data_IF_282176928185
#
_entry.id   IF_282176928185
#
_cell.length_a   1.000
_cell.length_b   1.000
_cell.length_c   1.000
_cell.angle_alpha   90.00
_cell.angle_beta   90.00
_cell.angle_gamma   90.00
#
_symmetry.space_group_name_H-M   'P 1'
#
loop_
_entity.id
_entity.type
_entity.pdbx_description
1 polymer ?
#
# COMPACT_ATOMS: atom_id res chain seq x y z
N UNK A 1 39.94 -24.44 13.90
CA UNK A 1 39.52 -22.62 13.81
C UNK A 1 38.04 -22.97 13.84
N UNK A 2 37.29 -22.97 13.79
CA UNK A 2 35.94 -23.06 13.41
C UNK A 2 35.24 -21.35 13.33
N UNK A 3 35.41 -21.27 11.96
CA UNK A 3 35.41 -19.83 11.62
C UNK A 3 33.59 -19.77 11.71
N UNK A 4 33.49 -19.36 12.97
CA UNK A 4 32.02 -18.46 13.16
C UNK A 4 31.45 -17.66 12.18
N UNK A 5 31.01 -17.93 10.99
CA UNK A 5 30.33 -17.06 10.33
C UNK A 5 29.56 -16.22 10.76
N UNK A 6 29.57 -15.07 11.27
CA UNK A 6 28.08 -14.23 10.94
C UNK A 6 26.82 -14.81 11.13
N UNK A 7 26.32 -15.21 11.66
CA UNK A 7 25.14 -15.22 11.17
C UNK A 7 24.26 -13.70 11.33
N UNK A 8 24.06 -13.21 10.61
CA UNK A 8 23.48 -11.75 10.55
C UNK A 8 22.26 -12.25 11.12
N UNK A 9 21.31 -11.25 12.02
CA UNK A 9 20.01 -11.57 12.48
C UNK A 9 19.47 -11.29 11.65
N UNK A 10 18.18 -11.92 11.24
CA UNK A 10 17.06 -12.32 10.40
C UNK A 10 16.25 -11.03 9.86
N UNK A 11 16.96 -9.65 10.83
CA UNK A 11 16.38 -8.34 11.10
C UNK A 11 17.14 -7.53 9.78
N UNK A 12 18.35 -7.78 9.89
CA UNK A 12 19.51 -7.08 8.82
C UNK A 12 19.63 -7.39 7.66
N UNK A 13 18.74 -7.39 6.91
CA UNK A 13 18.79 -7.37 5.57
C UNK A 13 18.42 -5.92 4.77
N UNK A 14 18.66 -5.56 3.75
CA UNK A 14 18.88 -4.55 2.99
C UNK A 14 17.22 -4.15 2.61
N UNK A 15 16.48 -5.00 2.39
CA UNK A 15 14.85 -4.77 2.25
C UNK A 15 14.43 -4.29 3.39
N UNK A 16 14.47 -5.33 4.47
CA UNK A 16 13.92 -4.97 5.91
C UNK A 16 14.19 -3.54 6.45
N UNK A 17 15.83 -2.97 6.30
CA UNK A 17 16.41 -1.07 6.74
C UNK A 17 15.32 -0.32 5.51
N UNK A 18 15.00 -0.71 4.35
CA UNK A 18 14.17 -0.35 3.43
C UNK A 18 12.46 0.17 3.81
N UNK A 19 11.82 -1.39 4.03
CA UNK A 19 10.98 -1.36 4.61
C UNK A 19 10.72 -0.56 5.99
N UNK A 20 11.89 -0.47 7.08
CA UNK A 20 11.90 0.40 7.95
C UNK A 20 11.66 1.73 7.74
N UNK A 21 12.49 2.29 6.85
CA UNK A 21 12.54 3.50 6.24
C UNK A 21 11.53 3.82 5.77
N UNK A 22 10.85 3.05 5.11
CA UNK A 22 9.70 3.38 4.66
C UNK A 22 8.40 4.05 5.95
N UNK A 23 8.45 3.09 6.60
CA UNK A 23 7.44 3.20 7.85
C UNK A 23 7.69 4.72 8.85
N UNK A 24 9.24 4.91 8.54
CA UNK A 24 9.67 6.72 8.95
C UNK A 24 9.16 7.57 7.90
N UNK A 25 9.11 7.29 6.75
CA UNK A 25 8.50 7.87 5.80
C UNK A 25 6.95 8.57 5.87
N UNK A 26 6.34 7.63 6.48
CA UNK A 26 4.82 7.43 6.69
C UNK A 26 4.51 8.66 7.68
N UNK A 27 4.85 9.32 8.80
CA UNK A 27 4.54 10.19 9.69
C UNK A 27 5.62 11.81 9.05
N UNK A 28 6.56 11.36 8.14
CA UNK A 28 6.54 12.52 7.29
C UNK A 28 6.26 13.05 6.74
N UNK A 29 5.54 12.22 5.29
CA UNK A 29 4.40 12.64 4.66
C UNK A 29 2.99 13.12 5.33
N UNK A 30 2.93 12.65 6.44
CA UNK A 30 1.58 12.72 7.23
C UNK A 30 1.78 14.17 7.50
N UNK A 31 2.94 14.70 8.70
CA UNK A 31 2.93 15.85 8.51
C UNK A 31 3.39 17.04 7.61
N UNK A 32 4.11 17.02 6.79
CA UNK A 32 4.44 17.46 5.46
C UNK A 32 2.94 17.97 4.30
N UNK A 33 1.85 17.11 4.50
CA UNK A 33 0.65 17.22 4.09
C UNK A 33 -0.41 18.25 4.79
N UNK A 34 -0.31 17.76 6.30
CA UNK A 34 -1.16 18.99 7.32
C UNK A 34 -0.45 20.01 7.25
N UNK A 35 0.80 20.35 7.22
CA UNK A 35 1.63 21.56 7.14
C UNK A 35 1.65 22.24 5.86
N UNK A 36 0.76 21.77 4.63
CA UNK A 36 0.27 22.35 3.77
C UNK A 36 1.79 22.50 2.80
N UNK A 37 2.33 21.97 3.19
CA UNK A 37 3.97 21.32 2.12
C UNK A 37 3.39 20.61 0.35
N UNK A 38 2.51 20.62 -0.30
CA UNK A 38 2.14 19.63 -1.12
C UNK A 38 3.35 19.43 -1.97
N UNK A 39 4.15 20.14 -2.60
CA UNK A 39 5.40 19.74 -3.21
C UNK A 39 6.65 18.60 -2.76
N UNK A 40 6.50 19.44 -1.35
CA UNK A 40 7.42 17.92 -0.46
C UNK A 40 6.89 16.91 -0.26
N UNK A 41 5.89 16.91 0.30
CA UNK A 41 4.73 15.82 0.52
C UNK A 41 5.10 14.94 -0.90
N UNK A 42 4.71 15.71 -2.09
CA UNK A 42 4.85 14.57 -3.54
C UNK A 42 5.85 13.71 -3.67
N UNK A 43 7.10 14.70 -3.37
CA UNK A 43 8.56 13.80 -3.04
C UNK A 43 8.72 12.73 -1.98
N UNK A 44 7.86 12.69 -0.84
CA UNK A 44 8.14 12.07 -0.07
C UNK A 44 7.17 10.55 -0.33
N UNK A 45 6.32 11.05 -1.16
CA UNK A 45 5.20 10.02 -1.79
C UNK A 45 5.85 9.55 -3.12
N UNK A 46 6.39 9.55 -3.95
CA UNK A 46 7.21 9.15 -4.65
C UNK A 46 8.76 8.39 -4.23
N UNK A 47 9.32 8.68 -2.93
CA UNK A 47 10.11 8.21 -2.49
C UNK A 47 9.92 6.93 -1.74
N UNK A 48 8.38 6.95 -0.90
CA UNK A 48 7.42 5.81 -0.12
C UNK A 48 7.21 5.16 -1.21
N UNK A 49 6.78 5.28 -2.40
CA UNK A 49 6.33 4.23 -4.07
C UNK A 49 7.68 3.86 -4.70
N UNK A 50 8.63 4.01 -4.30
CA UNK A 50 10.04 3.79 -5.22
C UNK A 50 11.05 3.09 -4.30
N UNK A 51 10.80 3.11 -2.61
CA UNK A 51 11.22 2.52 -1.68
C UNK A 51 10.82 0.76 -1.87
N UNK A 52 9.47 0.64 -2.36
CA UNK A 52 8.63 -0.80 -2.01
C UNK A 52 8.89 -1.17 -3.21
N UNK A 53 9.31 -0.55 -4.81
CA UNK A 53 9.68 -0.99 -5.71
C UNK A 53 11.02 -1.73 -5.74
N UNK A 54 11.79 -0.66 -5.41
CA UNK A 54 13.41 -1.39 -4.62
C UNK A 54 13.59 -2.28 -3.73
N UNK A 55 12.87 -2.67 -2.71
CA UNK A 55 13.00 -3.66 -1.63
C UNK A 55 12.94 -4.81 -2.27
N UNK A 56 11.85 -5.28 -3.32
CA UNK A 56 11.32 -6.25 -3.63
C UNK A 56 12.27 -6.86 -4.67
N UNK A 57 12.72 -5.35 -5.28
CA UNK A 57 13.44 -6.01 -6.18
C UNK A 57 15.00 -6.65 -5.97
N UNK A 58 15.56 -5.66 -4.65
CA UNK A 58 16.42 -6.05 -4.13
C UNK A 58 16.68 -7.80 -3.50
N UNK A 59 15.54 -7.77 -2.92
CA UNK A 59 14.97 -9.24 -2.05
C UNK A 59 15.05 -10.12 -3.03
N UNK A 60 14.57 -10.01 -4.28
CA UNK A 60 14.31 -11.38 -5.23
C UNK A 60 15.78 -11.28 -6.48
N UNK A 61 16.06 -10.17 -6.24
CA UNK A 61 17.72 -10.35 -7.07
C UNK A 61 18.94 -10.67 -6.19
N UNK A 62 18.89 -10.68 -5.10
CA UNK A 62 20.05 -11.33 -4.25
C UNK A 62 19.71 -11.75 -3.26
N UNK A 63 18.31 -12.86 -3.25
CA UNK A 63 18.26 -14.03 -2.63
C UNK A 63 18.46 -13.61 -1.13
N UNK A 64 17.73 -12.15 -0.75
CA UNK A 64 17.68 -11.57 0.49
C UNK A 64 16.44 -11.93 1.39
N UNK A 65 15.44 -12.69 0.89
CA UNK A 65 14.07 -12.58 1.64
C UNK A 65 14.07 -13.17 3.49
N UNK A 66 13.29 -12.16 4.17
CA UNK A 66 13.32 -12.87 5.39
C UNK A 66 12.02 -13.07 5.91
N UNK A 67 12.32 -13.94 7.16
CA UNK A 67 11.20 -14.23 7.76
C UNK A 67 10.30 -12.94 8.04
N UNK A 68 10.85 -12.32 8.96
CA UNK A 68 10.57 -10.87 9.39
C UNK A 68 10.20 -9.85 8.56
N UNK A 69 10.68 -9.54 7.39
CA UNK A 69 10.66 -8.68 6.49
C UNK A 69 8.86 -9.75 5.87
N UNK A 70 8.82 -10.60 5.48
CA UNK A 70 7.32 -11.39 4.84
C UNK A 70 6.40 -11.04 6.15
N UNK A 71 6.67 -10.68 6.99
CA UNK A 71 5.10 -10.68 8.45
C UNK A 71 5.31 -9.35 8.24
N UNK A 72 5.97 -8.39 8.22
CA UNK A 72 6.35 -6.49 8.29
C UNK A 72 5.33 -6.06 7.40
N UNK A 73 6.35 -6.13 6.09
CA UNK A 73 5.90 -5.67 4.45
C UNK A 73 4.67 -5.59 4.61
N UNK A 74 3.14 -6.64 4.66
CA UNK A 74 1.49 -6.67 4.30
C UNK A 74 1.47 -5.22 5.03
N UNK A 75 2.16 -5.42 6.66
CA UNK A 75 1.44 -4.37 7.26
C UNK A 75 2.06 -2.82 7.39
N UNK A 76 3.12 -2.94 6.65
CA UNK A 76 3.32 -1.71 6.74
C UNK A 76 2.79 -0.94 5.04
N UNK A 77 2.65 -1.92 4.17
CA UNK A 77 2.14 -1.31 2.74
C UNK A 77 0.53 -1.01 3.37
N UNK A 78 -0.21 -1.50 4.28
CA UNK A 78 -1.06 -1.35 4.36
C UNK A 78 -1.69 0.17 5.63
N UNK A 79 -0.48 0.79 6.12
CA UNK A 79 -0.26 1.28 7.18
C UNK A 79 -0.15 2.88 5.75
N UNK A 80 0.81 2.36 4.67
CA UNK A 80 1.28 3.48 4.28
C UNK A 80 -0.12 3.54 3.01
N UNK A 81 -1.24 2.67 2.53
CA UNK A 81 -2.27 3.44 1.35
C UNK A 81 -2.89 4.05 2.71
N UNK A 82 -3.26 3.77 3.86
CA UNK A 82 -4.40 4.22 4.63
C UNK A 82 -3.71 5.58 5.10
N UNK A 83 -2.54 5.47 5.26
CA UNK A 83 -2.01 7.17 6.17
C UNK A 83 -2.23 8.10 4.95
N UNK A 84 -1.34 8.00 3.97
CA UNK A 84 -1.98 8.54 2.31
C UNK A 84 -3.35 9.08 2.13
N UNK A 85 -4.09 7.79 2.16
CA UNK A 85 -6.00 8.37 1.95
C UNK A 85 -5.92 9.17 2.93
N UNK A 86 -6.10 8.96 4.13
CA UNK A 86 -5.89 9.32 5.20
C UNK A 86 -5.83 10.78 5.31
N UNK A 87 -4.67 11.45 5.01
CA UNK A 87 -4.11 13.03 5.14
C UNK A 87 -4.89 13.40 3.98
N UNK A 88 -4.69 12.76 2.48
CA UNK A 88 -5.37 13.21 1.73
C UNK A 88 -6.86 14.30 2.24
N UNK A 89 -7.49 13.27 2.99
CA UNK A 89 -8.76 13.25 3.67
C UNK A 89 -8.81 14.34 4.75
N UNK A 90 -7.94 14.32 5.10
CA UNK A 90 -7.97 15.83 6.46
C UNK A 90 -7.68 17.21 5.92
N UNK A 91 -6.91 17.44 4.48
CA UNK A 91 -6.81 18.36 3.71
C UNK A 91 -7.74 18.83 2.77
N UNK A 92 -8.50 17.78 3.13
CA UNK A 92 -10.08 17.89 2.01
C UNK A 92 -9.89 17.97 0.58
N UNK A 93 -8.71 16.81 0.06
CA UNK A 93 -8.23 16.60 -1.42
C UNK A 93 -8.89 15.48 -1.20
N UNK A 94 -9.04 14.83 -0.23
CA UNK A 94 -10.34 13.35 -0.50
C UNK A 94 -11.81 13.54 0.37
N UNK A 95 -12.88 13.25 0.02
CA UNK A 95 -13.68 12.80 0.35
C UNK A 95 -13.66 11.40 1.61
N UNK A 96 -14.23 11.71 3.07
CA UNK A 96 -14.35 10.56 3.65
C UNK A 96 -14.57 9.18 3.44
N UNK A 97 -15.56 9.18 2.47
CA UNK A 97 -15.96 7.86 2.10
C UNK A 97 -14.43 6.89 1.47
N UNK A 98 -13.95 7.21 1.03
CA UNK A 98 -12.49 7.01 -0.01
C UNK A 98 -12.21 6.04 1.27
N UNK A 99 -11.65 6.30 2.20
CA UNK A 99 -10.84 5.86 2.90
C UNK A 99 -11.56 4.89 4.08
N UNK A 100 -12.98 5.38 4.31
CA UNK A 100 -13.96 4.53 5.07
C UNK A 100 -13.98 3.14 4.21
N UNK A 101 -14.19 3.03 2.71
CA UNK A 101 -14.33 2.09 1.71
C UNK A 101 -12.91 1.17 1.62
N UNK A 102 -11.52 2.15 1.77
CA UNK A 102 -10.37 1.47 1.91
C UNK A 102 -9.88 0.19 3.27
N UNK A 103 -10.56 1.11 4.30
CA UNK A 103 -9.98 0.47 5.16
C UNK A 103 -11.28 -0.74 5.66
N UNK A 104 -12.58 -0.46 5.34
CA UNK A 104 -13.34 -1.70 5.53
C UNK A 104 -13.11 -2.98 4.70
N UNK A 105 -12.64 -2.62 3.21
CA UNK A 105 -11.92 -3.57 2.45
C UNK A 105 -10.84 -4.52 3.11
N UNK A 106 -9.89 -3.84 3.46
CA UNK A 106 -8.73 -4.55 4.26
C UNK A 106 -8.83 -4.90 5.68
N UNK A 107 -9.80 -4.41 6.36
CA UNK A 107 -10.13 -5.32 7.03
C UNK A 107 -11.10 -6.73 6.98
N UNK A 108 -11.98 -6.36 6.31
CA UNK A 108 -12.90 -8.00 5.91
C UNK A 108 -11.93 -8.92 5.25
N UNK A 109 -10.86 -8.59 4.60
CA UNK A 109 -9.89 -9.44 3.83
C UNK A 109 -9.10 -10.09 5.13
N UNK A 110 -8.65 -8.89 6.15
CA UNK A 110 -7.84 -9.28 7.25
C UNK A 110 -8.43 -10.27 8.13
N UNK A 111 -9.76 -10.30 8.32
CA UNK A 111 -10.72 -11.05 9.34
C UNK A 111 -10.74 -12.55 8.45
N UNK A 112 -11.18 -12.36 7.42
CA UNK A 112 -11.45 -13.45 6.33
C UNK A 112 -10.06 -14.61 6.38
N UNK A 113 -9.16 -13.72 5.97
CA UNK A 113 -7.80 -14.56 5.75
C UNK A 113 -7.67 -15.09 7.17
N UNK A 114 -7.46 -14.41 8.55
CA UNK A 114 -7.33 -15.20 9.90
C UNK A 114 -8.10 -16.32 10.28
N UNK A 115 -9.35 -15.88 10.31
CA UNK A 115 -10.05 -17.11 10.88
C UNK A 115 -10.50 -18.20 9.97
N UNK A 116 -10.49 -17.70 8.34
CA UNK A 116 -10.40 -19.27 7.65
C UNK A 116 -9.14 -19.98 6.91
N UNK A 117 -8.08 -18.80 7.23
CA UNK A 117 -6.78 -19.74 6.44
C UNK A 117 -5.42 -19.05 7.45
N UNK A 118 -5.90 -19.13 8.88
CA UNK A 118 -4.90 -18.49 9.81
C UNK A 118 -3.92 -17.59 9.18
N UNK A 119 -4.34 -16.16 8.68
CA UNK A 119 -3.41 -15.33 8.10
C UNK A 119 -2.93 -15.29 6.51
N UNK A 120 -2.63 -16.72 5.90
CA UNK A 120 -2.50 -17.16 5.01
C UNK A 120 -3.59 -18.05 3.88
N UNK A 121 -4.30 -17.23 3.30
CA UNK A 121 -5.33 -18.16 2.47
C UNK A 121 -4.61 -18.53 1.03
N UNK A 122 -3.46 -18.29 0.60
CA UNK A 122 -2.77 -18.81 -0.79
C UNK A 122 -3.49 -18.32 -2.02
N UNK A 123 -3.95 -17.41 -2.20
CA UNK A 123 -4.22 -16.80 -3.46
C UNK A 123 -3.52 -16.05 -4.19
N UNK A 124 -4.00 -16.45 -5.24
CA UNK A 124 -3.14 -15.87 -6.73
C UNK A 124 -3.80 -14.35 -6.86
N UNK A 125 -2.72 -13.28 -7.34
CA UNK A 125 -3.07 -11.99 -7.62
C UNK A 125 -3.92 -12.41 -8.68
N UNK A 126 -5.05 -10.93 -8.92
CA UNK A 126 -6.30 -10.94 -9.46
C UNK A 126 -5.79 -9.60 -10.52
N UNK A 127 -6.21 -10.27 -12.22
CA UNK A 127 -6.03 -8.96 -12.91
C UNK A 127 -6.64 -7.72 -11.99
N UNK A 128 -8.14 -7.80 -12.17
CA UNK A 128 -8.13 -6.11 -11.40
C UNK A 128 -7.43 -5.90 -10.10
N UNK A 129 -6.92 -6.63 -8.79
CA UNK A 129 -5.82 -6.07 -8.32
C UNK A 129 -4.71 -5.07 -8.76
N UNK A 130 -4.13 -6.01 -9.57
CA UNK A 130 -3.27 -5.06 -10.47
C UNK A 130 -3.72 -3.78 -11.26
N UNK A 131 -4.80 -3.86 -11.71
CA UNK A 131 -5.07 -2.61 -12.51
C UNK A 131 -5.54 -1.49 -11.28
N UNK A 132 -6.53 -2.04 -9.93
CA UNK A 132 -6.66 -1.05 -8.76
C UNK A 132 -5.30 -0.26 -8.47
N UNK A 133 -4.45 -1.10 -8.10
CA UNK A 133 -3.08 -0.60 -7.39
C UNK A 133 -2.37 0.01 -8.62
N UNK A 134 -2.03 -0.10 -9.52
CA UNK A 134 -1.95 0.98 -11.17
C UNK A 134 -2.22 2.36 -11.18
N UNK A 135 -3.96 2.18 -10.73
CA UNK A 135 -4.95 3.24 -10.86
C UNK A 135 -4.33 4.28 -9.83
N UNK A 136 -4.34 3.47 -8.39
CA UNK A 136 -4.14 4.59 -7.20
C UNK A 136 -2.71 4.97 -6.72
N UNK A 137 -1.63 4.01 -7.63
CA UNK A 137 -0.11 4.18 -7.26
C UNK A 137 0.05 5.51 -8.55
N UNK A 138 -1.27 5.65 -9.53
CA UNK A 138 -0.93 7.26 -10.24
C UNK A 138 -2.30 8.09 -10.17
N UNK A 139 -2.93 7.76 -9.68
CA UNK A 139 -4.38 9.08 -9.12
C UNK A 139 -4.10 9.64 -7.55
N UNK A 140 -3.11 8.71 -6.73
CA UNK A 140 -2.67 9.91 -5.24
C UNK A 140 -1.92 10.65 -5.56
N UNK A 141 -0.49 10.34 -6.34
CA UNK A 141 0.33 11.20 -6.46
C UNK A 141 -0.06 12.28 -7.50
N UNK A 142 -0.67 12.05 -8.38
CA UNK A 142 -1.28 13.13 -9.12
C UNK A 142 -2.46 13.88 -8.35
N UNK A 143 -2.83 13.26 -7.59
CA UNK A 143 -4.03 14.18 -6.96
C UNK A 143 -3.05 15.50 -6.18
N UNK A 144 -2.02 14.63 -5.14
CA UNK A 144 -1.19 15.61 -4.43
C UNK A 144 -0.46 16.77 -5.12
N UNK A 145 -0.07 16.30 -6.47
CA UNK A 145 0.63 17.40 -7.47
C UNK A 145 -0.59 18.06 -7.82
N UNK A 146 -1.71 17.60 -7.47
CA UNK A 146 -2.78 18.51 -8.20
C UNK A 146 -3.15 19.93 -7.23
N UNK A 147 -2.62 19.74 -5.84
CA UNK A 147 -2.42 20.51 -4.79
C UNK A 147 -1.39 21.54 -4.64
N UNK A 148 -0.51 21.36 -5.44
CA UNK A 148 0.22 22.45 -5.61
C UNK A 148 0.17 23.76 -6.20
N UNK A 149 0.25 25.01 -5.63
CA UNK A 149 -0.57 26.42 -5.72
C UNK A 149 -0.39 26.46 -6.94
N UNK A 150 0.72 26.50 -8.25
CA UNK A 150 1.14 26.36 -9.62
C UNK A 150 0.13 25.66 -10.40
N UNK A 151 -0.11 24.36 -10.18
CA UNK A 151 -0.92 23.49 -10.44
C UNK A 151 -2.15 24.00 -10.28
N UNK A 152 -2.62 24.31 -9.22
CA UNK A 152 -4.23 24.58 -8.33
C UNK A 152 -4.53 25.66 -9.14
N UNK A 153 -3.74 26.45 -9.86
CA UNK A 153 -4.05 28.12 -10.51
C UNK A 153 -4.40 27.71 -11.71
N UNK A 154 -3.30 27.08 -12.24
CA UNK A 154 -3.68 26.74 -13.66
C UNK A 154 -3.91 25.95 -14.44
N UNK A 155 -4.26 25.14 -13.75
CA UNK A 155 -4.37 23.15 -14.24
C UNK A 155 -5.16 22.53 -13.71
N UNK A 156 -6.71 23.07 -13.13
CA UNK A 156 -7.42 22.70 -12.32
C UNK A 156 -7.77 21.18 -12.91
N UNK A 157 -8.09 20.93 -14.24
CA UNK A 157 -8.46 19.55 -14.70
C UNK A 157 -7.87 18.81 -14.22
N UNK A 158 -6.18 18.98 -13.99
CA UNK A 158 -5.63 17.71 -13.59
C UNK A 158 -6.37 17.07 -11.72
N UNK A 159 -6.74 17.93 -11.24
CA UNK A 159 -6.91 17.29 -10.39
C UNK A 159 -8.51 16.25 -10.50
N UNK A 160 -9.66 16.85 -11.74
CA UNK A 160 -10.50 16.22 -11.91
C UNK A 160 -9.60 14.62 -12.56
N UNK A 161 -9.01 14.64 -13.04
CA UNK A 161 -8.46 13.60 -13.61
C UNK A 161 -7.85 12.84 -12.21
N UNK A 162 -6.86 13.32 -11.81
CA UNK A 162 -6.57 12.52 -10.71
C UNK A 162 -7.56 11.65 -9.65
N UNK A 163 -9.06 12.77 -9.29
CA UNK A 163 -10.17 12.27 -8.73
C UNK A 163 -10.26 11.01 -9.83
N UNK A 164 -10.69 11.03 -10.74
CA UNK A 164 -11.44 10.23 -11.84
C UNK A 164 -10.59 8.74 -11.47
N UNK A 165 -8.92 8.50 -11.78
CA UNK A 165 -7.96 7.70 -11.25
C UNK A 165 -8.47 7.02 -9.89
N UNK A 166 -8.05 8.24 -9.12
CA UNK A 166 -8.75 7.41 -7.60
C UNK A 166 -9.62 7.18 -7.22
N UNK A 167 -10.95 7.01 -7.47
CA UNK A 167 -12.39 6.56 -7.68
C UNK A 167 -12.69 5.65 -8.04
N UNK A 168 -11.95 5.27 -9.73
CA UNK A 168 -11.73 3.95 -10.47
C UNK A 168 -10.55 2.73 -9.48
N UNK A 169 -9.62 3.69 -9.00
CA UNK A 169 -9.10 2.38 -8.57
C UNK A 169 -9.67 2.04 -6.74
N UNK A 170 -10.66 2.64 -6.49
CA UNK A 170 -11.43 2.96 -5.14
C UNK A 170 -12.45 1.54 -5.23
N UNK A 171 -13.33 1.43 -7.11
CA UNK A 171 -14.15 1.02 -7.27
C UNK A 171 -13.32 -0.16 -7.49
N UNK A 172 -12.60 -0.39 -8.18
CA UNK A 172 -11.42 -1.51 -8.50
C UNK A 172 -11.06 -2.19 -6.77
N UNK A 173 -10.93 -1.55 -5.93
CA UNK A 173 -10.57 -2.02 -4.46
C UNK A 173 -12.00 -2.72 -4.05
N UNK A 174 -13.18 -2.06 -4.32
CA UNK A 174 -14.21 -2.86 -4.07
C UNK A 174 -14.83 -4.46 -4.77
N UNK A 175 -14.08 -4.23 -6.08
CA UNK A 175 -14.28 -5.29 -6.97
C UNK A 175 -13.33 -6.51 -6.48
N UNK A 176 -11.91 -5.75 -6.08
CA UNK A 176 -10.96 -6.91 -5.89
C UNK A 176 -11.14 -7.55 -4.62
N UNK A 177 -11.55 -7.08 -3.40
CA UNK A 177 -11.77 -7.49 -2.56
C UNK A 177 -13.27 -8.04 -2.33
N UNK A 178 -13.99 -8.26 -2.94
CA UNK A 178 -15.27 -9.18 -3.05
C UNK A 178 -14.80 -10.28 -4.01
N UNK A 179 -13.74 -10.41 -5.01
CA UNK A 179 -13.48 -11.57 -5.57
C UNK A 179 -12.31 -12.09 -4.69
N UNK A 180 -11.38 -12.02 -3.99
CA UNK A 180 -10.87 -12.74 -2.88
C UNK A 180 -11.67 -13.21 -1.99
N UNK A 181 -12.30 -12.41 -0.96
CA UNK A 181 -13.49 -12.66 -0.53
C UNK A 181 -14.24 -14.32 -0.61
N UNK A 182 -14.87 -14.16 -2.01
CA UNK A 182 -15.36 -15.17 -2.97
C UNK A 182 -14.67 -16.04 -2.66
N UNK A 183 -13.55 -15.92 -3.39
CA UNK A 183 -12.20 -17.04 -3.64
C UNK A 183 -11.76 -17.85 -2.66
N UNK A 184 -12.15 -16.98 -1.13
CA UNK A 184 -11.28 -17.61 0.19
C UNK A 184 -12.87 -18.91 0.55
N UNK A 185 -14.11 -18.12 0.39
CA UNK A 185 -15.10 -19.05 0.60
C UNK A 185 -15.45 -20.05 -0.33
N UNK A 186 -15.04 -20.57 -1.43
CA UNK A 186 -15.05 -21.31 -2.39
C UNK A 186 -13.65 -22.30 -2.11
N UNK A 187 -12.32 -21.90 -1.93
CA UNK A 187 -11.26 -22.63 -1.31
C UNK A 187 -11.62 -23.18 -0.10
N UNK A 188 -11.95 -22.50 0.58
CA UNK A 188 -12.55 -23.41 1.95
C UNK A 188 -13.99 -24.39 1.88
N UNK A 189 -14.98 -24.54 1.25
CA UNK A 189 -15.53 -25.28 0.65
C UNK A 189 -15.05 -26.74 -0.02
N UNK A 190 -13.99 -26.59 -0.52
CA UNK A 190 -13.48 -27.53 -1.07
C UNK A 190 -12.29 -28.19 -0.32
N UNK A 191 -12.05 -27.72 0.48
CA UNK A 191 -11.34 -29.03 1.18
C UNK A 191 -12.46 -29.14 2.59
N UNK A 192 -12.50 -30.98 2.96
CA UNK A 192 -12.98 -31.15 3.25
C UNK A 192 -12.54 -31.19 4.74
N UNK A 193 -13.89 -30.93 5.99
CA UNK A 193 -13.42 -31.06 7.06
C UNK A 193 -13.04 -32.02 7.58
N UNK A 194 -11.22 -31.81 7.78
CA UNK A 194 -10.61 -32.99 8.61
C UNK A 194 -11.14 -33.18 9.97
#
# INVERSE_FOLDING_TARGET
MTETARQRPDWQTWPNLITLFRLVLIPVFIGLVVAGHPGWALVTLVVIGVSDWADGFIARKFDQGSKLGKAIDPVADRLAIIAIVLSLVLVGLLPWWVVAVVVLVDLVLVVLSSVLFHGNPDLDVTWTGKIRSALLFVGLPVLLFSAVHTVDENAPWVRVVALVFVYLGTAGHVLAGAQYAVAMFAKRRAVPAA
#
